data_IF_996283143170
#
_entry.id   IF_996283143170
#
_cell.length_a   1.000
_cell.length_b   1.000
_cell.length_c   1.000
_cell.angle_alpha   90.00
_cell.angle_beta   90.00
_cell.angle_gamma   90.00
#
_symmetry.space_group_name_H-M   'P 1'
#
loop_
_entity.id
_entity.type
_entity.pdbx_description
1 polymer ?
#
# COMPACT_ATOMS: atom_id res chain seq x y z
N UNK A 1 15.22 20.34 9.66
CA UNK A 1 15.29 20.65 8.20
C UNK A 1 16.14 19.84 7.37
N UNK A 2 15.17 19.25 6.63
CA UNK A 2 15.81 18.21 5.49
C UNK A 2 16.24 19.27 4.55
N UNK A 3 17.25 19.23 3.50
CA UNK A 3 17.34 20.19 2.57
C UNK A 3 16.02 19.90 0.93
N UNK A 4 15.63 20.71 1.07
CA UNK A 4 14.48 20.49 0.01
C UNK A 4 15.37 20.04 -1.87
N UNK A 5 16.58 20.31 -1.40
CA UNK A 5 17.24 19.72 -2.58
C UNK A 5 17.25 18.32 -2.84
N UNK A 6 17.84 17.53 -1.73
CA UNK A 6 17.95 16.27 -1.60
C UNK A 6 16.46 15.19 -2.21
N UNK A 7 15.32 16.08 -1.88
CA UNK A 7 14.26 15.11 -2.39
C UNK A 7 13.80 15.36 -3.79
N UNK A 8 14.29 16.54 -4.39
CA UNK A 8 14.27 16.73 -5.98
C UNK A 8 15.14 16.09 -6.63
N UNK A 9 16.39 15.60 -6.20
CA UNK A 9 17.65 14.88 -6.89
C UNK A 9 17.10 13.12 -6.92
N UNK A 10 16.28 12.66 -5.79
CA UNK A 10 15.92 11.35 -5.77
C UNK A 10 14.60 11.47 -6.84
N UNK A 11 13.97 12.36 -6.65
CA UNK A 11 12.67 12.42 -7.62
C UNK A 11 13.13 12.43 -9.19
N UNK A 12 14.50 13.08 -9.28
CA UNK A 12 15.07 13.12 -10.63
C UNK A 12 15.44 11.64 -10.72
N UNK A 13 16.05 11.21 -10.19
CA UNK A 13 17.21 10.15 -11.09
C UNK A 13 16.17 9.13 -11.10
N UNK A 14 15.10 8.61 -10.22
CA UNK A 14 13.99 7.42 -10.30
C UNK A 14 13.34 7.56 -11.42
N UNK A 15 12.89 9.31 -12.07
CA UNK A 15 11.85 9.71 -13.30
C UNK A 15 12.99 9.21 -14.58
N UNK A 16 14.07 9.19 -14.53
CA UNK A 16 15.37 9.19 -15.64
C UNK A 16 15.52 7.43 -16.08
N UNK A 17 14.42 6.51 -15.41
CA UNK A 17 14.53 5.56 -16.15
C UNK A 17 15.57 4.57 -15.92
N UNK A 18 16.13 4.83 -14.66
CA UNK A 18 17.41 4.08 -14.15
C UNK A 18 16.64 2.45 -13.41
N UNK A 19 17.05 1.53 -14.09
CA UNK A 19 16.93 0.54 -13.28
C UNK A 19 17.70 0.21 -11.67
N UNK A 20 16.58 0.16 -11.17
CA UNK A 20 17.18 0.56 -9.79
C UNK A 20 17.78 -1.46 -9.35
N UNK A 21 18.88 -1.62 -9.81
CA UNK A 21 19.81 -2.79 -9.60
C UNK A 21 20.55 -3.00 -8.77
N UNK A 22 19.95 -2.34 -7.03
CA UNK A 22 20.49 -3.20 -6.07
C UNK A 22 19.61 -2.81 -4.43
N UNK A 23 20.40 -3.40 -3.73
CA UNK A 23 19.02 -3.59 -2.55
C UNK A 23 19.19 -1.83 -2.25
N UNK A 24 18.15 -1.37 -2.61
CA UNK A 24 17.70 0.19 -2.24
C UNK A 24 17.95 0.39 -0.78
N UNK A 25 18.85 1.36 -0.33
CA UNK A 25 18.92 1.69 0.84
C UNK A 25 17.78 2.71 1.87
N UNK A 26 16.98 1.83 1.70
CA UNK A 26 15.73 2.36 2.63
C UNK A 26 16.27 3.45 3.82
N UNK A 27 15.99 4.46 4.09
CA UNK A 27 16.15 5.27 5.24
C UNK A 27 14.87 5.53 6.54
N UNK A 28 14.86 5.11 7.33
CA UNK A 28 13.79 5.04 8.76
C UNK A 28 13.24 6.22 8.44
N UNK A 29 12.20 6.44 8.71
CA UNK A 29 11.32 7.91 8.99
C UNK A 29 11.67 8.76 9.71
N UNK A 30 11.87 10.04 9.50
CA UNK A 30 12.72 10.77 10.77
C UNK A 30 11.93 11.14 11.70
N UNK A 31 12.58 10.96 13.02
CA UNK A 31 11.99 10.62 14.38
C UNK A 31 10.86 11.76 14.69
N UNK A 32 11.58 12.88 14.12
CA UNK A 32 11.07 14.46 14.00
C UNK A 32 9.54 14.35 13.40
N UNK A 33 8.80 13.73 12.55
CA UNK A 33 7.50 13.89 12.75
C UNK A 33 6.81 14.26 13.68
N UNK A 34 5.55 15.08 13.93
CA UNK A 34 4.53 14.98 14.65
C UNK A 34 3.79 13.69 14.71
N UNK A 35 3.63 13.19 15.37
CA UNK A 35 3.07 12.08 15.80
C UNK A 35 1.44 13.02 16.45
N UNK A 36 1.11 12.43 15.45
CA UNK A 36 -0.74 13.28 16.07
C UNK A 36 -1.08 12.66 17.21
N UNK A 37 -1.90 13.19 17.96
CA UNK A 37 -2.66 12.38 19.09
C UNK A 37 -3.00 11.18 18.70
N UNK A 38 -2.80 9.78 19.16
CA UNK A 38 -3.27 8.35 18.73
C UNK A 38 -4.62 8.41 19.30
N UNK A 39 -5.39 7.69 18.50
CA UNK A 39 -6.72 7.56 19.13
C UNK A 39 -7.40 6.29 18.88
N UNK A 40 -6.53 5.61 19.06
CA UNK A 40 -6.47 4.33 18.98
C UNK A 40 -5.98 3.52 19.65
N UNK A 41 -6.30 1.99 19.72
CA UNK A 41 -5.74 1.05 20.65
C UNK A 41 -4.45 0.58 20.03
N UNK A 42 -3.62 0.09 20.99
CA UNK A 42 -1.58 -0.09 20.19
C UNK A 42 -1.91 -1.06 19.23
N UNK A 43 -1.31 -1.27 18.48
CA UNK A 43 -1.18 -2.31 17.30
C UNK A 43 -0.17 -3.20 17.59
N UNK A 44 -0.93 -4.72 17.98
CA UNK A 44 0.10 -5.97 18.51
C UNK A 44 0.24 -6.49 16.96
N UNK A 45 -1.00 -6.98 16.83
CA UNK A 45 -1.46 -8.04 15.51
C UNK A 45 -2.18 -7.45 14.16
N UNK A 46 -0.37 -7.87 13.45
CA UNK A 46 -0.86 -7.30 12.00
C UNK A 46 -1.05 -8.25 10.70
N UNK A 47 -2.03 -8.29 10.25
CA UNK A 47 -2.62 -9.06 8.90
C UNK A 47 -2.13 -8.58 8.16
N UNK A 48 -0.99 -8.75 6.98
CA UNK A 48 -0.76 -7.72 5.99
C UNK A 48 -0.50 -8.70 4.63
N UNK A 49 -1.24 -8.30 3.63
CA UNK A 49 -1.03 -9.43 2.45
C UNK A 49 -0.86 -8.56 1.49
N UNK A 50 0.25 -9.32 0.09
CA UNK A 50 0.39 -8.55 -0.78
C UNK A 50 -0.53 -9.34 -1.73
N UNK A 51 -0.87 -9.00 -3.01
CA UNK A 51 -1.39 -9.46 -4.53
C UNK A 51 -0.71 -8.91 -5.07
N UNK A 52 -0.44 -10.11 -5.68
CA UNK A 52 0.41 -10.86 -6.91
C UNK A 52 0.07 -11.27 -8.00
N UNK A 53 0.65 -10.56 -9.17
CA UNK A 53 -0.40 -10.90 -10.52
C UNK A 53 1.09 -11.30 -11.52
N UNK A 54 0.99 -12.31 -12.23
CA UNK A 54 2.19 -12.63 -13.52
C UNK A 54 2.36 -11.34 -14.28
N UNK A 55 3.67 -11.15 -14.25
CA UNK A 55 4.16 -9.88 -15.08
C UNK A 55 5.34 -10.51 -15.77
N UNK A 56 5.97 -9.69 -16.75
CA UNK A 56 7.21 -9.91 -17.64
C UNK A 56 8.34 -9.70 -16.75
N UNK A 57 8.27 -8.71 -16.10
CA UNK A 57 9.34 -8.63 -15.01
C UNK A 57 8.61 -8.15 -13.70
N UNK A 58 8.75 -9.21 -12.92
CA UNK A 58 8.49 -9.65 -11.45
C UNK A 58 9.27 -8.64 -10.44
N UNK A 59 8.26 -8.03 -9.65
CA UNK A 59 8.56 -6.87 -8.93
C UNK A 59 8.86 -7.47 -7.12
N UNK A 60 7.06 -8.00 -6.95
CA UNK A 60 7.02 -8.84 -5.74
C UNK A 60 8.16 -9.21 -4.80
N UNK A 61 9.62 -9.61 -5.31
CA UNK A 61 10.42 -10.20 -4.80
C UNK A 61 11.15 -9.10 -3.77
N UNK A 62 11.15 -8.03 -4.45
CA UNK A 62 12.04 -6.28 -3.94
C UNK A 62 10.97 -6.04 -3.29
N UNK A 63 9.35 -6.12 -3.47
CA UNK A 63 8.47 -5.74 -2.14
C UNK A 63 8.45 -6.01 -1.24
N UNK A 64 8.81 -7.89 -1.43
CA UNK A 64 8.37 -8.75 0.12
C UNK A 64 9.91 -8.36 0.63
N UNK A 65 11.24 -8.35 -0.10
CA UNK A 65 11.76 -8.04 0.67
C UNK A 65 12.57 -6.35 1.80
N UNK A 66 11.75 -5.44 0.84
CA UNK A 66 11.39 -3.89 1.48
C UNK A 66 10.75 -4.22 2.32
N UNK A 67 9.69 -4.76 2.57
CA UNK A 67 8.50 -4.98 3.71
C UNK A 67 8.86 -5.52 4.76
N UNK A 68 9.88 -6.89 4.85
CA UNK A 68 10.40 -6.85 5.88
C UNK A 68 11.68 -6.35 6.60
N UNK A 69 12.04 -5.67 5.60
CA UNK A 69 13.39 -4.76 5.82
C UNK A 69 12.62 -3.01 6.86
N UNK A 70 11.11 -3.55 6.43
CA UNK A 70 10.84 -2.17 7.09
C UNK A 70 9.86 -2.39 8.48
N UNK A 71 10.66 -3.49 8.80
CA UNK A 71 10.14 -4.39 10.31
C UNK A 71 9.13 -5.50 10.37
N UNK A 72 8.35 -5.77 9.28
CA UNK A 72 7.29 -7.12 9.92
C UNK A 72 7.99 -8.20 9.41
N UNK A 73 7.55 -8.98 10.02
CA UNK A 73 8.44 -10.48 10.47
C UNK A 73 7.66 -11.49 9.14
N UNK A 74 6.72 -10.99 8.53
CA UNK A 74 5.38 -12.18 7.97
C UNK A 74 4.81 -10.71 7.33
N UNK A 75 4.20 -11.13 5.84
CA UNK A 75 3.54 -10.91 4.46
C UNK A 75 2.55 -12.04 3.81
N UNK A 76 1.76 -12.20 4.05
CA UNK A 76 1.08 -12.98 3.30
C UNK A 76 0.80 -12.86 1.52
N UNK A 77 0.70 -14.09 0.90
CA UNK A 77 0.99 -13.98 -0.48
C UNK A 77 -0.28 -14.14 -0.85
N UNK A 78 -0.80 -13.48 -2.04
CA UNK A 78 -1.87 -14.13 -2.38
C UNK A 78 -1.53 -13.99 -4.01
N UNK A 79 -1.35 -14.76 -4.57
CA UNK A 79 -0.99 -15.25 -6.02
C UNK A 79 -1.89 -15.75 -7.03
N UNK A 80 -2.15 -14.64 -8.02
CA UNK A 80 -3.00 -15.26 -9.28
C UNK A 80 -1.97 -16.54 -10.00
N UNK A 81 -2.87 -17.09 -10.86
CA UNK A 81 -2.26 -18.22 -11.79
C UNK A 81 -1.33 -18.01 -12.31
N UNK A 82 -0.37 -18.88 -12.01
CA UNK A 82 1.21 -18.89 -12.87
C UNK A 82 2.20 -18.08 -12.17
N UNK A 83 1.89 -17.37 -10.96
CA UNK A 83 2.79 -16.81 -10.16
C UNK A 83 4.32 -17.90 -9.92
N UNK A 84 4.93 -17.70 -9.77
CA UNK A 84 6.35 -18.66 -9.36
C UNK A 84 6.86 -17.63 -7.98
N UNK A 85 6.52 -18.22 -6.95
CA UNK A 85 7.25 -17.66 -5.29
C UNK A 85 8.11 -18.16 -5.37
N UNK A 86 9.88 -17.06 -5.49
CA UNK A 86 10.77 -17.69 -5.20
C UNK A 86 11.32 -18.60 -3.83
N UNK A 87 12.05 -19.67 -4.14
CA UNK A 87 12.51 -19.87 -2.85
C UNK A 87 12.67 -19.50 -1.56
N UNK A 88 13.34 -17.90 -1.83
CA UNK A 88 13.86 -17.52 -0.40
C UNK A 88 12.89 -16.85 0.58
N UNK A 89 11.43 -17.21 -0.26
CA UNK A 89 9.91 -16.73 0.35
C UNK A 89 8.84 -17.73 0.47
N UNK A 90 9.68 -18.76 0.45
CA UNK A 90 8.57 -19.90 0.22
C UNK A 90 8.09 -20.53 1.63
N UNK A 91 8.50 -20.12 2.77
CA UNK A 91 8.57 -19.98 4.14
C UNK A 91 7.31 -18.87 4.65
N UNK A 92 7.03 -18.14 3.71
CA UNK A 92 5.94 -17.15 3.43
C UNK A 92 4.08 -17.83 3.80
N UNK A 93 3.40 -17.30 4.45
CA UNK A 93 1.65 -17.99 3.88
C UNK A 93 0.87 -17.28 2.01
N UNK A 94 0.99 -18.67 1.87
CA UNK A 94 0.80 -18.20 0.07
C UNK A 94 -0.40 -18.73 0.13
N UNK A 95 -1.40 -18.14 -0.58
CA UNK A 95 -2.55 -18.18 -0.99
C UNK A 95 -2.61 -18.58 -2.52
N UNK A 96 -2.48 -19.55 -3.18
CA UNK A 96 -2.52 -19.74 -4.79
C UNK A 96 -4.24 -19.52 -5.52
N UNK A 97 -4.18 -19.02 -6.31
CA UNK A 97 -5.76 -19.02 -6.54
C UNK A 97 -6.05 -19.71 -7.91
N UNK A 98 -7.00 -20.73 -7.77
CA UNK A 98 -7.56 -21.33 -9.03
C UNK A 98 -7.39 -20.68 -10.02
N UNK A 99 -8.28 -19.91 -10.34
CA UNK A 99 -8.14 -19.00 -11.75
C UNK A 99 -7.94 -17.77 -11.62
N UNK A 100 -7.76 -16.93 -12.82
CA UNK A 100 -7.81 -15.40 -12.70
C UNK A 100 -8.77 -14.42 -12.48
N UNK A 101 -8.37 -13.77 -11.56
CA UNK A 101 -9.56 -13.15 -10.91
C UNK A 101 -9.55 -11.75 -11.57
N UNK A 102 -8.21 -11.29 -11.65
CA UNK A 102 -8.19 -9.74 -12.04
C UNK A 102 -7.96 -8.43 -10.70
N UNK A 103 -7.67 -7.42 -10.82
CA UNK A 103 -6.77 -6.65 -9.27
C UNK A 103 -7.77 -6.26 -8.48
N UNK A 104 -9.35 -6.11 -9.22
CA UNK A 104 -10.05 -6.16 -7.77
C UNK A 104 -10.59 -7.23 -7.30
N UNK A 105 -11.24 -8.32 -8.32
CA UNK A 105 -11.73 -9.60 -7.21
C UNK A 105 -10.58 -9.99 -6.82
N UNK A 106 -9.10 -9.97 -6.72
CA UNK A 106 -8.26 -10.67 -6.09
C UNK A 106 -7.79 -9.94 -4.92
N UNK A 107 -7.87 -8.50 -4.95
CA UNK A 107 -7.79 -7.53 -4.11
C UNK A 107 -9.13 -8.21 -3.05
N UNK A 108 -10.35 -7.94 -3.45
CA UNK A 108 -11.09 -8.38 -2.35
C UNK A 108 -11.30 -9.38 -1.97
N UNK A 109 -10.89 -10.48 -2.65
CA UNK A 109 -10.76 -12.01 -2.19
C UNK A 109 -10.03 -12.30 -0.95
N UNK A 110 -8.52 -11.24 -1.59
CA UNK A 110 -7.45 -11.24 -0.41
C UNK A 110 -7.65 -10.17 0.90
N UNK A 111 -8.75 -9.47 1.00
CA UNK A 111 -8.99 -8.40 1.80
C UNK A 111 -9.87 -9.70 2.96
N UNK A 112 -10.85 -10.57 2.15
CA UNK A 112 -11.66 -11.42 2.66
C UNK A 112 -10.83 -12.47 3.54
N UNK A 113 -10.12 -13.24 3.24
CA UNK A 113 -9.08 -14.34 3.36
C UNK A 113 -8.36 -13.65 4.37
N UNK A 114 -7.40 -12.39 4.52
CA UNK A 114 -7.09 -11.72 5.92
C UNK A 114 -8.18 -12.13 6.86
N UNK A 115 -9.24 -11.79 6.67
CA UNK A 115 -10.24 -11.16 8.12
C UNK A 115 -10.18 -12.82 8.72
N UNK A 116 -10.69 -13.78 7.37
CA UNK A 116 -10.87 -15.15 8.14
C UNK A 116 -9.85 -15.51 8.63
N UNK A 117 -8.26 -15.63 7.80
CA UNK A 117 -7.33 -16.53 8.48
C UNK A 117 -6.56 -15.76 9.97
N UNK A 118 -6.70 -14.11 9.71
CA UNK A 118 -6.20 -13.72 11.09
C UNK A 118 -7.34 -13.00 11.33
N UNK A 119 -8.03 -13.46 11.97
CA UNK A 119 -9.71 -13.00 12.55
C UNK A 119 -9.25 -11.66 13.92
N UNK A 120 -8.68 -11.71 14.73
CA UNK A 120 -7.73 -11.22 15.90
C UNK A 120 -6.80 -9.60 15.64
N UNK A 121 -6.76 -9.53 14.05
CA UNK A 121 -6.10 -9.04 13.76
C UNK A 121 -5.92 -7.98 14.09
N UNK A 122 -5.21 -6.56 14.80
CA UNK A 122 -5.83 -5.06 14.83
C UNK A 122 -5.73 -3.92 13.60
N UNK A 123 -4.61 -5.16 13.12
CA UNK A 123 -4.58 -4.05 11.31
C UNK A 123 -4.72 -5.05 10.43
N UNK A 124 -5.52 -4.42 9.14
CA UNK A 124 -5.62 -5.32 7.98
C UNK A 124 -4.51 -4.55 7.14
N UNK A 125 -3.29 -5.26 6.54
CA UNK A 125 -2.89 -4.55 5.25
C UNK A 125 -3.34 -5.19 4.03
N UNK A 126 -3.12 -4.61 2.60
CA UNK A 126 -2.97 -5.05 1.45
C UNK A 126 -2.76 -3.94 0.70
N UNK A 127 -1.56 -4.58 0.22
CA UNK A 127 -0.02 -3.77 -0.77
C UNK A 127 -0.28 -4.24 -2.20
N UNK A 128 0.42 -3.88 -2.97
CA UNK A 128 0.49 -3.82 -4.16
C UNK A 128 2.21 -4.73 -4.67
N UNK A 129 2.59 -5.32 -5.38
CA UNK A 129 3.56 -6.43 -5.85
C UNK A 129 5.03 -5.19 -6.14
N UNK A 130 4.17 -4.20 -6.27
CA UNK A 130 5.40 -2.81 -6.80
C UNK A 130 5.56 -1.65 -6.20
N UNK A 131 6.02 -1.97 -4.70
CA UNK A 131 5.96 -1.19 -3.98
C UNK A 131 7.61 -1.43 -3.04
N UNK A 132 8.34 -0.38 -2.71
CA UNK A 132 9.43 -0.42 -1.22
C UNK A 132 8.82 0.76 -0.13
N UNK A 133 9.46 0.35 0.43
CA UNK A 133 8.89 0.82 2.00
C UNK A 133 10.43 1.68 2.90
N UNK A 134 10.03 3.13 3.76
CA UNK A 134 11.15 3.08 4.84
C UNK A 134 11.41 1.92 5.71
N UNK A 135 12.68 2.09 5.96
CA UNK A 135 13.06 1.20 7.25
C UNK A 135 12.55 1.56 8.15
N UNK A 136 11.95 0.57 9.53
CA UNK A 136 11.39 0.98 10.89
C UNK A 136 9.96 1.52 10.21
N UNK A 137 9.54 1.78 8.89
CA UNK A 137 7.94 2.02 9.19
C UNK A 137 6.76 1.23 10.07
N UNK A 138 6.86 -0.23 10.36
CA UNK A 138 6.38 -0.40 11.36
C UNK A 138 6.17 -0.04 12.66
N UNK A 139 6.98 0.30 13.41
CA UNK A 139 7.54 0.91 14.64
C UNK A 139 7.10 2.05 14.43
N UNK A 140 6.96 3.06 13.22
CA UNK A 140 6.44 4.33 13.03
C UNK A 140 4.45 4.19 13.56
N UNK A 141 4.09 3.35 12.10
CA UNK A 141 2.93 3.19 12.54
C UNK A 141 2.19 2.92 13.27
N UNK A 142 2.67 1.51 14.31
CA UNK A 142 2.62 1.46 15.65
C UNK A 142 2.47 2.61 16.61
N UNK A 143 3.10 3.81 16.63
CA UNK A 143 3.34 4.80 17.38
C UNK A 143 2.50 5.80 16.89
N UNK A 144 2.00 6.37 15.65
CA UNK A 144 1.08 6.64 15.40
C UNK A 144 -0.29 6.31 14.15
N UNK A 145 -0.83 5.08 14.07
CA UNK A 145 -2.21 5.09 13.71
C UNK A 145 -2.79 4.42 14.99
N UNK A 146 -3.90 4.71 15.46
CA UNK A 146 -5.11 5.63 13.80
C UNK A 146 -5.23 7.20 13.94
N UNK A 147 -4.71 8.08 13.20
CA UNK A 147 -4.46 9.33 13.14
C UNK A 147 -5.98 9.94 13.53
N UNK A 148 -7.44 9.77 13.85
CA UNK A 148 -8.51 10.15 13.60
C UNK A 148 -9.64 8.99 14.00
N UNK A 149 -10.62 9.21 14.58
CA UNK A 149 -11.55 8.14 15.05
C UNK A 149 -12.52 8.25 13.74
N UNK A 150 -11.97 9.35 12.80
CA UNK A 150 -13.37 8.11 11.61
C UNK A 150 -12.34 7.44 10.41
N UNK A 151 -11.02 7.54 10.93
CA UNK A 151 -10.50 6.67 9.93
C UNK A 151 -10.58 5.48 9.38
N UNK A 152 -10.84 5.40 8.08
CA UNK A 152 -11.18 4.05 7.41
C UNK A 152 -10.07 3.07 7.23
N UNK A 153 -9.03 3.95 6.60
CA UNK A 153 -7.92 3.60 5.72
C UNK A 153 -6.68 4.26 6.25
N UNK A 154 -5.14 4.32 6.09
CA UNK A 154 -4.39 4.46 6.14
C UNK A 154 -3.79 4.13 4.77
N UNK A 155 -3.02 5.04 3.94
CA UNK A 155 -1.95 4.54 3.10
C UNK A 155 -0.49 5.34 3.37
N UNK A 156 0.67 5.07 3.14
CA UNK A 156 2.06 5.28 3.28
C UNK A 156 2.37 5.47 2.19
N UNK A 157 1.47 5.28 0.68
CA UNK A 157 1.98 5.55 -0.41
C UNK A 157 1.14 6.89 -0.65
N UNK A 158 1.80 8.08 -1.26
CA UNK A 158 1.32 9.07 -1.81
C UNK A 158 1.89 9.37 -3.37
N UNK A 159 0.95 9.49 -4.23
CA UNK A 159 1.18 10.51 -5.59
C UNK A 159 1.61 11.46 -5.42
N UNK A 160 2.14 12.18 -6.07
CA UNK A 160 2.79 13.38 -6.19
C UNK A 160 1.93 14.68 -5.82
N UNK A 161 0.47 14.80 -6.57
CA UNK A 161 -0.49 15.26 -6.44
C UNK A 161 -1.18 15.23 -5.23
N UNK A 162 -0.75 14.03 -4.05
CA UNK A 162 -1.10 14.66 -2.41
C UNK A 162 -0.49 15.04 -1.65
N UNK A 163 0.75 15.36 -2.13
CA UNK A 163 2.09 16.16 -1.47
C UNK A 163 1.49 16.68 -0.17
N UNK A 164 2.21 17.03 0.71
CA UNK A 164 1.75 18.50 1.47
C UNK A 164 3.00 19.03 2.19
N UNK A 165 2.95 20.28 1.90
CA UNK A 165 4.52 20.78 3.09
C UNK A 165 4.49 20.88 4.73
N UNK A 166 3.08 20.40 5.00
CA UNK A 166 3.71 20.08 6.47
C UNK A 166 3.33 18.69 6.75
N UNK A 167 4.39 17.69 7.39
CA UNK A 167 4.64 16.27 7.59
C UNK A 167 3.65 15.93 8.09
N UNK A 168 3.06 14.45 8.03
CA UNK A 168 2.25 13.92 9.04
C UNK A 168 0.53 13.36 8.20
N UNK A 169 -0.25 12.96 8.66
CA UNK A 169 -1.39 12.29 8.40
C UNK A 169 -2.48 13.06 8.02
N UNK A 170 -3.13 12.98 6.63
CA UNK A 170 -3.66 13.80 6.16
C UNK A 170 -4.75 13.40 5.81
N UNK A 171 -6.24 13.49 6.12
CA UNK A 171 -8.02 13.11 5.37
C UNK A 171 -7.75 13.40 4.26
N UNK A 172 -8.31 12.81 3.51
CA UNK A 172 -9.29 12.81 1.88
C UNK A 172 -10.14 12.89 1.58
N UNK A 173 -11.19 13.63 1.03
CA UNK A 173 -12.74 13.04 0.57
C UNK A 173 -13.11 12.82 -0.96
N UNK A 174 -11.73 12.91 -1.31
CA UNK A 174 -11.28 12.36 -2.95
C UNK A 174 -13.14 11.73 -3.22
N UNK A 175 -13.45 10.22 -2.45
CA UNK A 175 -14.66 9.57 -3.00
C UNK A 175 -14.10 8.57 -4.48
N UNK A 176 -14.26 8.82 -5.46
CA UNK A 176 -14.08 8.04 -6.89
C UNK A 176 -12.58 8.05 -7.12
N UNK A 177 -11.84 9.46 -6.73
CA UNK A 177 -10.54 10.24 -7.13
C UNK A 177 -9.43 9.44 -5.96
N UNK A 178 -9.60 8.87 -5.78
CA UNK A 178 -9.02 8.28 -4.82
C UNK A 178 -7.62 7.69 -5.26
N UNK A 179 -6.70 7.35 -4.73
CA UNK A 179 -5.30 6.96 -5.81
C UNK A 179 -3.97 6.65 -5.11
N UNK A 180 -4.17 5.71 -4.13
CA UNK A 180 -3.26 5.12 -3.20
C UNK A 180 -3.49 3.75 -3.06
N UNK A 181 -3.99 2.76 -3.73
CA UNK A 181 -4.34 1.57 -3.19
C UNK A 181 -3.13 0.47 -3.45
N UNK A 182 -2.15 1.13 -3.63
CA UNK A 182 -0.46 0.50 -3.62
C UNK A 182 -0.17 0.26 -2.03
N UNK A 183 -1.07 0.86 -1.00
CA UNK A 183 -0.74 0.87 0.43
C UNK A 183 -2.09 0.83 1.07
N UNK A 184 -3.01 -0.34 1.22
CA UNK A 184 -4.41 0.13 2.17
C UNK A 184 -3.92 -0.82 3.64
N UNK A 185 -3.98 0.03 4.55
CA UNK A 185 -3.65 -0.35 6.10
C UNK A 185 -5.40 0.17 6.72
N UNK A 186 -6.25 -0.94 7.10
CA UNK A 186 -7.69 -0.75 7.77
C UNK A 186 -7.33 -1.06 9.28
N UNK A 187 -8.49 -0.45 10.37
CA UNK A 187 -8.73 -0.76 11.43
C UNK A 187 -9.50 -2.11 10.90
N UNK A 188 -10.02 -2.89 12.48
CA UNK A 188 -10.89 -4.37 12.22
C UNK A 188 -12.08 -4.11 11.55
N UNK A 189 -12.75 -3.08 11.92
CA UNK A 189 -14.00 -2.78 11.46
C UNK A 189 -14.09 -2.17 10.24
N UNK A 190 -12.88 -1.53 10.32
CA UNK A 190 -13.11 -0.62 8.14
C UNK A 190 -12.70 -2.04 7.73
N UNK A 191 -11.89 -2.77 7.65
CA UNK A 191 -11.92 -4.04 6.70
C UNK A 191 -12.95 -4.80 6.67
N UNK A 192 -13.87 -5.18 7.60
CA UNK A 192 -15.20 -5.85 7.72
C UNK A 192 -16.33 -4.95 7.50
N UNK A 193 -15.91 -4.23 7.29
CA UNK A 193 -17.00 -2.77 6.82
C UNK A 193 -17.28 -2.74 5.00
N UNK A 194 -15.44 -2.95 4.42
CA UNK A 194 -15.51 -2.57 3.06
C UNK A 194 -15.46 -3.76 2.60
N UNK A 195 -15.14 -5.31 3.20
CA UNK A 195 -15.16 -6.85 2.51
C UNK A 195 -16.66 -7.02 1.93
N UNK A 196 -17.56 -6.44 3.34
CA UNK A 196 -19.18 -6.73 2.95
C UNK A 196 -19.93 -6.07 2.81
N UNK A 197 -19.34 -4.75 2.25
CA UNK A 197 -19.85 -3.37 1.36
C UNK A 197 -20.69 -4.29 0.11
N UNK A 198 -22.02 -3.76 0.24
CA UNK A 198 -23.06 -4.60 -1.29
C UNK A 198 -22.09 -4.30 -2.19
N UNK A 199 -21.94 -2.65 -2.82
CA UNK A 199 -21.30 -2.38 -3.46
C UNK A 199 -20.13 -2.78 -4.25
N UNK A 200 -19.14 -3.16 -3.04
CA UNK A 200 -17.63 -3.81 -3.40
C UNK A 200 -18.12 -5.37 -3.65
N UNK A 201 -19.19 -6.05 -3.40
CA UNK A 201 -19.46 -7.33 -3.24
C UNK A 201 -19.61 -7.98 -4.81
N UNK A 202 -20.76 -6.59 -5.20
CA UNK A 202 -21.26 -6.59 -6.67
C UNK A 202 -20.47 -5.94 -8.17
N UNK A 203 -19.47 -5.57 -7.76
CA UNK A 203 -18.35 -4.49 -8.51
C UNK A 203 -17.59 -5.17 -9.53
N UNK A 204 -17.99 -5.38 -10.62
CA UNK A 204 -17.68 -6.73 -12.16
C UNK A 204 -16.51 -5.71 -12.54
N UNK A 205 -16.07 -4.83 -12.84
CA UNK A 205 -15.15 -3.98 -13.51
C UNK A 205 -14.12 -4.38 -12.30
N UNK A 206 -13.08 -5.02 -13.30
CA UNK A 206 -11.29 -5.83 -12.61
C UNK A 206 -10.54 -4.79 -12.47
N UNK A 207 -11.07 -3.23 -12.64
CA UNK A 207 -9.81 -2.31 -12.75
C UNK A 207 -10.25 -1.02 -11.33
N UNK A 208 -9.73 -0.37 -11.10
CA UNK A 208 -10.09 0.54 -10.30
C UNK A 208 -10.29 0.37 -8.76
N UNK A 209 -9.53 -0.27 -7.96
CA UNK A 209 -9.77 -1.01 -6.87
C UNK A 209 -9.72 0.69 -5.82
N UNK A 210 -9.03 1.47 -6.18
CA UNK A 210 -9.29 2.85 -5.82
C UNK A 210 -10.59 3.28 -5.72
N UNK A 211 -11.33 3.69 -6.83
CA UNK A 211 -12.25 4.34 -7.16
C UNK A 211 -13.45 3.49 -6.33
N UNK A 212 -13.56 2.10 -5.85
CA UNK A 212 -14.59 0.97 -5.38
C UNK A 212 -14.45 1.68 -3.58
N UNK A 213 -13.07 1.22 -3.41
CA UNK A 213 -13.12 2.01 -1.77
C UNK A 213 -13.15 3.13 -1.99
N UNK A 214 -12.19 3.95 -2.31
CA UNK A 214 -12.98 5.32 -2.14
C UNK A 214 -14.65 5.70 -1.89
N UNK A 215 -15.40 4.85 -2.79
CA UNK A 215 -16.55 5.08 -2.37
C UNK A 215 -17.19 4.81 -1.22
N UNK A 216 -16.84 3.14 -1.26
CA UNK A 216 -17.36 2.22 0.20
C UNK A 216 -16.85 3.67 0.95
N UNK A 217 -15.68 4.25 1.36
CA UNK A 217 -15.20 5.12 2.74
C UNK A 217 -15.78 6.56 2.47
N UNK A 218 -16.58 6.63 1.67
CA UNK A 218 -17.16 8.04 1.40
C UNK A 218 -18.84 7.82 1.71
N UNK A 219 -19.26 7.09 1.75
CA UNK A 219 -20.63 6.29 1.42
C UNK A 219 -20.92 5.97 3.30
N UNK A 220 -19.69 5.17 3.73
CA UNK A 220 -19.73 5.16 5.53
C UNK A 220 -19.15 5.99 6.10
N UNK A 221 -18.82 7.25 5.52
CA UNK A 221 -18.05 7.99 6.56
C UNK A 221 -16.47 7.44 7.62
N UNK A 222 -16.36 6.67 6.74
CA UNK A 222 -14.90 6.11 7.16
C UNK A 222 -13.69 6.42 6.05
N UNK A 223 -13.13 7.46 6.42
CA UNK A 223 -12.30 8.38 5.98
C UNK A 223 -10.97 7.76 5.13
N UNK A 224 -10.28 8.08 4.03
CA UNK A 224 -8.97 7.45 3.62
C UNK A 224 -8.10 8.49 4.38
N UNK A 225 -6.92 8.06 4.87
CA UNK A 225 -6.14 9.17 5.69
C UNK A 225 -4.43 8.71 4.78
N UNK A 226 -3.67 9.99 4.36
CA UNK A 226 -2.38 9.18 4.42
C UNK A 226 -1.16 10.44 4.57
N UNK A 227 -0.21 9.45 4.87
CA UNK A 227 1.26 10.26 5.31
C UNK A 227 1.84 10.90 4.19
N UNK A 228 2.28 12.37 4.40
CA UNK A 228 3.00 13.25 3.73
C UNK A 228 4.43 13.59 4.50
N UNK A 229 5.14 13.38 4.25
CA UNK A 229 6.01 12.74 3.28
C UNK A 229 5.72 11.43 3.10
N UNK A 230 5.43 10.36 1.14
CA UNK A 230 5.46 9.28 1.19
C UNK A 230 6.36 8.48 1.55
N UNK A 231 6.40 7.12 2.40
CA UNK A 231 6.74 6.51 3.29
C UNK A 231 7.07 5.17 2.36
N UNK A 232 6.08 5.40 1.60
CA UNK A 232 6.53 4.26 0.54
C UNK A 232 6.44 4.42 -1.05
N UNK A 233 7.37 3.96 -1.90
CA UNK A 233 7.52 4.23 -3.29
C UNK A 233 7.28 2.95 -4.09
N UNK A 234 6.32 3.44 -5.73
CA UNK A 234 5.76 2.72 -6.62
C UNK A 234 7.04 2.13 -7.41
N UNK A 235 7.10 1.23 -7.61
CA UNK A 235 8.75 0.78 -8.14
C UNK A 235 7.98 -0.08 -10.24
N UNK A 236 6.97 0.04 -9.95
CA UNK A 236 6.19 -1.02 -11.50
C UNK A 236 6.54 -0.17 -12.46
N UNK A 237 7.23 0.25 -13.60
CA UNK A 237 8.02 0.33 -14.46
C UNK A 237 6.48 0.34 -15.86
N UNK A 238 6.01 -1.00 -15.83
CA UNK A 238 4.92 -1.44 -16.57
C UNK A 238 3.86 -1.84 -15.51
N UNK A 239 2.36 -1.34 -15.86
CA UNK A 239 0.91 -1.72 -15.57
C UNK A 239 0.68 -2.87 -15.80
N UNK A 240 0.01 -3.98 -14.95
CA UNK A 240 -0.61 -5.17 -15.36
C UNK A 240 -2.16 -4.93 -15.70
N UNK A 241 -2.78 -3.34 -15.50
CA UNK A 241 -4.09 -3.17 -15.60
C UNK A 241 -4.00 -2.44 -16.75
N UNK A 242 -3.55 -1.45 -17.13
CA UNK A 242 -3.46 -0.83 -17.94
C UNK A 242 -2.88 -0.68 -19.42
N UNK A 243 -2.72 -0.82 -20.81
CA UNK A 243 -2.15 -0.60 -22.01
C UNK A 243 -1.21 0.19 -22.35
N UNK A 244 0.05 -0.51 -22.96
CA UNK A 244 0.90 0.76 -22.77
C UNK A 244 0.30 1.99 -23.62
N UNK A 245 0.70 3.04 -23.54
CA UNK A 245 0.48 4.49 -23.72
C UNK A 245 -0.63 5.17 -23.22
N UNK A 246 -1.13 4.22 -22.41
CA UNK A 246 -2.09 4.92 -21.26
C UNK A 246 -1.10 5.77 -19.92
N UNK A 247 -1.80 7.34 -20.21
CA UNK A 247 -1.28 8.11 -18.97
C UNK A 247 -1.08 7.69 -17.44
N UNK A 248 -1.68 6.76 -17.20
CA UNK A 248 -1.88 6.51 -16.19
C UNK A 248 -0.96 5.27 -15.54
N UNK A 249 -0.38 4.61 -16.52
CA UNK A 249 0.67 3.84 -16.58
C UNK A 249 1.92 3.91 -16.52
N UNK A 250 2.44 5.44 -16.45
CA UNK A 250 3.77 6.10 -16.23
C UNK A 250 4.23 7.24 -15.13
N UNK A 251 3.29 7.66 -14.31
CA UNK A 251 3.24 8.50 -13.57
C UNK A 251 2.58 8.22 -12.08
N UNK A 252 2.88 7.39 -11.58
CA UNK A 252 2.70 6.81 -10.07
C UNK A 252 3.97 6.88 -8.45
N UNK A 253 4.75 7.67 -9.68
CA UNK A 253 6.16 7.78 -8.13
C UNK A 253 5.65 8.78 -7.23
N UNK A 254 6.10 8.88 -5.70
CA UNK A 254 5.93 9.65 -5.26
C UNK A 254 7.11 10.63 -5.28
N UNK A 255 6.85 11.95 -5.40
CA UNK A 255 7.98 12.97 -5.71
C UNK A 255 8.63 13.43 -4.58
N UNK A 256 7.70 13.26 -3.34
CA UNK A 256 8.08 13.57 -1.83
C UNK A 256 9.05 12.03 -0.93
N UNK A 257 9.00 11.15 -1.62
CA UNK A 257 9.79 9.44 -0.72
C UNK A 257 10.88 9.82 -0.01
N UNK A 258 10.37 9.91 1.10
CA UNK A 258 11.42 9.85 2.11
C UNK A 258 12.87 8.59 2.38
N UNK A 259 12.82 7.66 1.26
CA UNK A 259 13.91 6.56 1.65
C UNK A 259 14.61 6.96 0.15
N UNK A 260 16.15 6.38 0.81
CA UNK A 260 16.69 5.66 -0.21
C UNK A 260 16.97 4.74 -1.33
#
# INVERSE_FOLDING_TARGET
MIPVDMAAEIGTAINMGRKITGPTRVVAPPKDFPSGEVLGDKIEKWAVGITIAPRKEQTYNITVDSFLDAGWDSIHLFCEPKVIVADKHSYLPITRRKKKHGAWANWLASLKDLIDIYPDADCYGLIQDDVIFCKGLREFMEQTLWPSGDTGICSVFVPSHYTRNNPGWHKTNRGFKLWMAQTFFFTPESARSCANYEFCKNWNKQKQIDNVVGRWANETKQYPYYFSPSLAQHIGDTSTIWSEGNRAAGKRAASDFVGE
#
